data_IF_008849176364
#
_entry.id   IF_008849176364
#
_cell.length_a   1.000
_cell.length_b   1.000
_cell.length_c   1.000
_cell.angle_alpha   90.00
_cell.angle_beta   90.00
_cell.angle_gamma   90.00
#
_symmetry.space_group_name_H-M   'P 1'
#
loop_
_entity.id
_entity.type
_entity.pdbx_description
1 polymer ?
#
# COMPACT_ATOMS: atom_id res chain seq x y z
N UNK A 1 -17.20 5.25 22.03
CA UNK A 1 -17.78 3.47 21.29
C UNK A 1 -18.86 3.32 22.48
N UNK A 2 -19.19 2.13 22.33
CA UNK A 2 -20.17 2.04 23.01
C UNK A 2 -19.92 0.37 23.92
N UNK A 3 -18.41 0.42 24.09
CA UNK A 3 -17.76 -0.25 24.88
C UNK A 3 -18.10 -1.90 24.95
N UNK A 4 -18.68 -2.66 24.36
CA UNK A 4 -19.25 -3.82 23.77
C UNK A 4 -18.18 -4.93 23.64
N UNK A 5 -16.93 -4.11 22.63
CA UNK A 5 -16.40 -5.02 22.52
C UNK A 5 -15.17 -4.74 22.44
N UNK A 6 -14.15 -5.26 23.40
CA UNK A 6 -12.64 -4.81 23.81
C UNK A 6 -11.97 -6.01 22.80
N UNK A 7 -10.32 -4.91 22.26
CA UNK A 7 -10.00 -5.88 21.49
C UNK A 7 -8.87 -6.36 22.24
N UNK A 8 -8.52 -8.15 21.29
CA UNK A 8 -7.95 -9.33 22.05
C UNK A 8 -7.27 -9.75 21.13
N UNK A 9 -6.08 -9.97 21.29
CA UNK A 9 -5.24 -10.54 20.67
C UNK A 9 -5.65 -11.50 19.57
N UNK A 10 -6.81 -12.27 19.86
CA UNK A 10 -7.22 -13.15 18.81
C UNK A 10 -7.71 -12.30 17.70
N UNK A 11 -8.36 -10.88 17.94
CA UNK A 11 -9.12 -10.12 16.86
C UNK A 11 -7.91 -9.24 15.85
N UNK A 12 -6.81 -9.14 16.86
CA UNK A 12 -5.53 -8.19 16.19
C UNK A 12 -4.70 -9.59 15.55
N UNK A 13 -4.92 -10.49 15.51
CA UNK A 13 -4.21 -11.53 14.39
C UNK A 13 -4.97 -11.99 13.77
N UNK A 14 -6.47 -12.24 13.87
CA UNK A 14 -7.31 -12.15 12.79
C UNK A 14 -7.54 -10.83 11.29
N UNK A 15 -6.92 -9.72 12.23
CA UNK A 15 -6.77 -7.93 11.67
C UNK A 15 -5.98 -8.82 10.83
N UNK A 16 -4.33 -8.80 10.94
CA UNK A 16 -2.90 -9.29 10.34
C UNK A 16 -3.18 -9.82 9.21
N UNK A 17 -4.16 -11.21 9.47
CA UNK A 17 -4.00 -12.11 8.21
C UNK A 17 -5.30 -11.24 7.70
N UNK A 18 -6.37 -10.12 7.57
CA UNK A 18 -7.10 -9.82 6.85
C UNK A 18 -6.34 -8.84 6.12
N UNK A 19 -5.15 -8.04 6.31
CA UNK A 19 -4.05 -7.14 6.19
C UNK A 19 -3.43 -8.18 5.13
N UNK A 20 -2.62 -8.82 4.99
CA UNK A 20 -1.83 -10.04 4.25
C UNK A 20 -2.34 -10.24 3.44
N UNK A 21 -4.33 -10.92 3.17
CA UNK A 21 -4.96 -11.08 2.12
C UNK A 21 -5.19 -10.01 1.47
N UNK A 22 -5.51 -8.70 1.97
CA UNK A 22 -6.03 -7.62 0.89
C UNK A 22 -4.73 -7.45 0.20
N UNK A 23 -3.27 -7.03 0.71
CA UNK A 23 -2.50 -7.18 0.01
C UNK A 23 -2.05 -8.20 -1.17
N UNK A 24 -2.29 -9.27 -0.76
CA UNK A 24 -2.30 -10.33 -2.01
C UNK A 24 -3.17 -10.33 -2.56
N UNK A 25 -4.46 -10.04 -2.34
CA UNK A 25 -5.10 -9.57 -3.57
C UNK A 25 -4.86 -8.33 -4.05
N UNK A 26 -4.63 -7.30 -4.26
CA UNK A 26 -3.69 -6.03 -4.99
C UNK A 26 -2.61 -6.88 -5.68
N UNK A 27 -1.93 -7.45 -5.50
CA UNK A 27 -0.99 -8.05 -6.28
C UNK A 27 -1.30 -8.71 -7.40
N UNK A 28 -2.48 -9.93 -6.79
CA UNK A 28 -3.19 -10.50 -7.94
C UNK A 28 -3.67 -9.39 -8.91
N UNK A 29 -3.95 -8.30 -8.62
CA UNK A 29 -4.36 -7.50 -9.31
C UNK A 29 -3.15 -6.99 -10.17
N UNK A 30 -2.28 -6.91 -10.15
CA UNK A 30 -1.72 -6.29 -10.47
C UNK A 30 -1.40 -6.61 -12.28
N UNK A 31 -1.42 -6.02 -13.04
CA UNK A 31 -0.84 -6.04 -14.40
C UNK A 31 0.23 -5.97 -14.83
N UNK A 32 1.12 -7.03 -14.86
CA UNK A 32 2.48 -6.70 -15.29
C UNK A 32 2.80 -6.15 -16.76
N UNK A 33 2.23 -6.89 -17.58
CA UNK A 33 2.08 -6.31 -18.90
C UNK A 33 1.92 -5.08 -19.35
N UNK A 34 0.83 -4.25 -18.67
CA UNK A 34 0.63 -2.96 -18.22
C UNK A 34 2.03 -2.07 -18.43
N UNK A 35 2.48 -2.93 -16.62
CA UNK A 35 3.32 -2.23 -16.32
C UNK A 35 4.74 -2.35 -17.20
N UNK A 36 5.19 -3.13 -17.76
CA UNK A 36 6.21 -3.07 -18.73
C UNK A 36 6.30 -1.73 -19.84
N UNK A 37 4.42 -2.07 -20.70
CA UNK A 37 4.63 -1.38 -21.63
C UNK A 37 4.42 0.35 -21.42
N UNK A 38 3.88 0.82 -20.03
CA UNK A 38 3.65 2.29 -19.79
C UNK A 38 5.33 2.79 -19.96
N UNK A 39 6.25 2.08 -19.58
CA UNK A 39 7.61 2.68 -19.49
C UNK A 39 7.79 4.01 -18.38
N UNK A 40 9.16 4.42 -18.89
CA UNK A 40 9.64 5.69 -17.94
C UNK A 40 8.87 6.52 -17.45
N UNK A 41 7.64 7.05 -18.11
CA UNK A 41 6.63 7.88 -17.97
C UNK A 41 5.46 7.88 -16.74
N UNK A 42 5.38 6.73 -16.98
CA UNK A 42 4.43 6.27 -15.50
C UNK A 42 5.56 6.16 -14.33
N UNK A 43 6.96 5.28 -14.39
CA UNK A 43 7.57 5.59 -13.23
C UNK A 43 8.33 7.17 -12.95
N UNK A 44 8.02 7.81 -13.81
CA UNK A 44 8.57 8.52 -12.73
C UNK A 44 7.40 9.90 -12.69
N UNK A 45 5.89 9.84 -12.89
CA UNK A 45 4.88 10.16 -12.34
C UNK A 45 4.69 9.50 -10.97
N UNK A 46 4.82 8.18 -10.77
CA UNK A 46 4.64 7.32 -9.56
C UNK A 46 5.64 7.91 -8.69
N UNK A 47 7.25 7.95 -9.22
CA UNK A 47 8.21 8.58 -8.27
C UNK A 47 7.66 9.72 -7.41
N UNK A 48 7.43 11.12 -8.33
CA UNK A 48 7.19 11.91 -8.16
C UNK A 48 6.03 12.02 -7.07
N UNK A 49 4.75 11.37 -7.43
CA UNK A 49 3.27 10.66 -7.39
C UNK A 49 3.59 10.35 -5.41
N UNK A 50 4.81 9.33 -5.03
CA UNK A 50 5.48 9.15 -3.62
C UNK A 50 6.35 10.44 -3.28
N UNK A 51 6.77 10.98 -3.85
CA UNK A 51 8.06 11.67 -3.00
C UNK A 51 7.28 13.52 -2.83
N UNK A 52 6.64 13.93 -3.38
CA UNK A 52 5.54 14.94 -3.17
C UNK A 52 4.74 15.12 -2.22
N UNK A 53 3.59 13.93 -1.51
CA UNK A 53 2.96 13.40 -0.57
C UNK A 53 4.08 13.63 0.03
N UNK A 54 4.70 12.16 0.31
CA UNK A 54 6.42 12.20 1.56
C UNK A 54 6.56 13.38 2.21
N UNK A 55 7.12 13.99 1.47
CA UNK A 55 8.07 15.49 1.97
C UNK A 55 6.60 16.38 2.15
N UNK A 56 5.68 16.45 1.42
CA UNK A 56 4.18 17.15 2.47
C UNK A 56 3.90 16.74 3.62
N UNK A 57 3.70 15.69 3.84
CA UNK A 57 3.04 14.90 5.46
C UNK A 57 4.30 15.13 6.17
N UNK A 58 5.78 15.08 5.75
CA UNK A 58 6.63 15.48 6.57
C UNK A 58 6.54 17.17 7.40
N UNK A 59 6.30 17.69 6.36
CA UNK A 59 6.64 19.41 6.47
C UNK A 59 5.40 19.84 7.44
N UNK A 60 4.21 19.12 6.92
CA UNK A 60 2.69 19.47 7.63
C UNK A 60 3.08 18.95 9.29
N UNK A 61 3.47 17.71 9.46
CA UNK A 61 3.96 17.51 10.51
C UNK A 61 4.91 18.14 11.65
N UNK A 62 5.76 18.49 10.77
CA UNK A 62 6.75 19.05 11.26
C UNK A 62 6.53 20.78 11.63
N UNK A 63 5.25 21.13 10.76
CA UNK A 63 4.89 22.30 10.92
C UNK A 63 4.09 22.71 12.27
N UNK A 64 3.01 21.93 12.31
CA UNK A 64 2.44 21.44 13.86
C UNK A 64 3.32 20.92 15.04
N UNK A 65 4.62 20.24 14.95
CA UNK A 65 4.82 19.32 16.00
C UNK A 65 6.33 20.14 16.40
N UNK A 66 7.22 20.86 15.43
CA UNK A 66 8.33 21.24 15.48
C UNK A 66 9.11 20.46 14.60
N UNK A 67 10.22 21.20 14.44
CA UNK A 67 11.03 20.18 13.00
C UNK A 67 12.04 19.43 14.35
N UNK A 68 12.43 18.30 13.64
CA UNK A 68 13.52 17.85 14.64
C UNK A 68 14.28 17.00 13.72
N UNK A 69 15.60 16.72 14.68
CA UNK A 69 16.82 16.38 14.04
C UNK A 69 16.74 14.75 13.27
N UNK A 70 17.11 14.67 12.56
CA UNK A 70 17.39 13.49 11.94
C UNK A 70 17.66 12.58 12.39
N UNK A 71 17.05 11.08 12.52
CA UNK A 71 17.12 10.08 13.13
C UNK A 71 16.79 10.06 14.68
N UNK A 72 16.00 11.05 15.11
CA UNK A 72 14.87 11.03 16.30
C UNK A 72 14.04 10.47 15.59
N UNK A 73 13.46 9.93 17.02
CA UNK A 73 11.65 9.14 17.06
C UNK A 73 10.79 9.89 16.37
N UNK A 74 10.85 11.60 16.82
CA UNK A 74 10.19 12.38 16.26
C UNK A 74 9.68 12.84 15.17
N UNK A 75 11.11 12.57 14.01
CA UNK A 75 11.91 12.53 12.88
C UNK A 75 11.18 11.93 12.05
N UNK A 76 11.07 10.04 12.29
CA UNK A 76 10.67 9.06 12.20
C UNK A 76 8.96 9.33 11.93
N UNK A 77 8.12 9.89 12.80
CA UNK A 77 6.95 9.96 13.00
C UNK A 77 6.47 10.86 12.25
N UNK A 78 7.35 12.11 11.93
CA UNK A 78 7.04 13.36 10.90
C UNK A 78 7.57 12.71 9.32
N UNK A 79 8.09 11.68 9.47
CA UNK A 79 8.75 10.79 8.16
C UNK A 79 7.22 9.74 7.40
N UNK A 80 6.72 9.28 9.03
CA UNK A 80 5.48 8.44 8.92
C UNK A 80 4.08 8.79 8.34
N UNK A 81 3.98 10.25 8.41
CA UNK A 81 2.69 10.60 8.53
C UNK A 81 2.72 11.06 6.85
N UNK A 82 3.99 11.66 6.36
CA UNK A 82 4.44 11.23 4.85
C UNK A 82 4.22 10.08 4.37
N UNK A 83 4.53 9.08 4.62
CA UNK A 83 4.30 8.02 3.87
C UNK A 83 2.70 7.01 4.01
N UNK A 84 2.08 7.58 4.49
CA UNK A 84 0.68 7.60 4.78
C UNK A 84 0.05 8.43 3.66
N UNK A 85 0.16 9.40 3.87
CA UNK A 85 0.45 10.56 2.41
C UNK A 85 0.44 9.56 1.03
N UNK A 86 1.48 8.87 0.76
CA UNK A 86 1.62 8.35 -0.78
C UNK A 86 0.65 7.38 -1.02
N UNK A 87 -0.02 6.52 -0.07
CA UNK A 87 -0.86 5.62 -0.25
C UNK A 87 -2.04 6.13 -1.52
N UNK A 88 -2.19 5.10 -2.45
CA UNK A 88 -3.56 5.33 -3.48
C UNK A 88 -4.08 3.99 -3.43
N UNK A 89 -5.14 4.49 -4.08
CA UNK A 89 -5.85 3.33 -4.01
C UNK A 89 -6.40 2.90 -5.38
N UNK A 90 -5.73 1.93 -5.90
CA UNK A 90 -6.23 1.61 -7.44
C UNK A 90 -7.51 0.92 -7.77
N UNK A 91 -7.74 0.41 -6.63
CA UNK A 91 -9.39 -0.35 -6.89
C UNK A 91 -10.46 0.74 -7.32
N UNK A 92 -10.55 2.03 -6.18
CA UNK A 92 -11.14 3.03 -7.06
C UNK A 92 -10.99 3.94 -8.04
N UNK A 93 -9.46 4.22 -8.59
CA UNK A 93 -9.39 4.96 -9.53
C UNK A 93 -9.82 3.77 -10.82
N UNK A 94 -9.34 2.25 -10.85
CA UNK A 94 -10.24 1.45 -11.87
C UNK A 94 -11.25 1.42 -12.00
N UNK A 95 -12.13 1.06 -11.04
CA UNK A 95 -13.72 1.26 -11.34
C UNK A 95 -14.19 2.48 -10.86
N UNK A 96 -13.67 3.78 -11.21
CA UNK A 96 -13.88 5.18 -11.38
C UNK A 96 -14.16 4.88 -12.49
N UNK A 97 -12.50 4.40 -13.44
CA UNK A 97 -12.15 4.99 -14.79
C UNK A 97 -13.29 3.70 -15.87
N UNK A 98 -13.72 3.21 -15.52
CA UNK A 98 -14.74 1.54 -15.80
C UNK A 98 -15.69 2.62 -16.14
N UNK A 99 -16.65 2.89 -15.03
CA UNK A 99 -17.62 3.53 -14.72
C UNK A 99 -17.57 4.56 -16.06
N UNK A 100 -16.82 6.05 -16.31
CA UNK A 100 -16.65 6.51 -17.09
C UNK A 100 -16.11 6.19 -18.45
N UNK A 101 -15.99 5.20 -18.62
CA UNK A 101 -15.64 4.35 -20.04
C UNK A 101 -13.93 5.28 -20.38
N UNK A 102 -13.35 5.92 -19.88
CA UNK A 102 -11.96 6.01 -19.98
C UNK A 102 -10.39 5.29 -19.32
N UNK A 103 -11.39 3.93 -18.99
CA UNK A 103 -10.47 3.12 -18.68
C UNK A 103 -8.74 2.55 -19.80
N UNK A 104 -9.60 2.86 -21.20
CA UNK A 104 -8.47 2.22 -22.11
C UNK A 104 -8.42 3.41 -22.60
N UNK A 105 -8.23 4.37 -22.38
CA UNK A 105 -7.55 5.87 -23.13
C UNK A 105 -5.72 5.98 -22.46
N UNK A 106 -5.35 7.26 -23.44
CA UNK A 106 -4.35 7.29 -22.71
C UNK A 106 -3.89 7.82 -21.50
N UNK A 107 -5.30 8.60 -20.84
CA UNK A 107 -5.22 8.87 -19.43
C UNK A 107 -5.06 8.11 -18.59
N UNK A 108 -5.96 7.12 -18.68
CA UNK A 108 -6.67 6.08 -18.20
C UNK A 108 -5.20 4.90 -17.68
N UNK A 109 -4.76 4.58 -19.02
CA UNK A 109 -3.85 3.64 -19.25
C UNK A 109 -2.81 4.57 -18.68
N UNK A 110 -2.07 5.70 -18.44
CA UNK A 110 -1.19 6.13 -17.71
C UNK A 110 -1.63 6.03 -16.29
N UNK A 111 -2.93 6.68 -15.73
CA UNK A 111 -2.81 6.60 -14.31
C UNK A 111 -3.03 5.14 -13.61
N UNK A 112 -3.38 4.26 -14.65
CA UNK A 112 -3.68 2.42 -13.77
C UNK A 112 -2.00 1.96 -13.77
N UNK A 113 -1.15 2.31 -14.63
CA UNK A 113 0.44 2.22 -14.37
C UNK A 113 1.31 2.97 -13.50
N UNK A 114 0.82 4.27 -13.43
CA UNK A 114 1.66 5.15 -12.42
C UNK A 114 0.93 4.84 -10.50
N UNK A 115 -0.44 4.17 -10.81
CA UNK A 115 -1.11 3.77 -9.35
C UNK A 115 -0.23 2.36 -9.26
N UNK A 116 -0.15 1.57 -10.02
CA UNK A 116 0.34 0.52 -9.74
C UNK A 116 2.23 0.03 -9.51
N UNK A 117 2.88 1.27 -9.99
CA UNK A 117 4.16 1.29 -9.78
C UNK A 117 4.05 2.22 -8.50
N UNK A 118 3.33 3.35 -8.22
CA UNK A 118 3.37 4.24 -6.78
C UNK A 118 3.06 2.90 -5.30
N UNK A 119 2.03 1.91 -5.55
CA UNK A 119 1.79 1.20 -4.16
C UNK A 119 2.99 0.05 -4.07
N UNK A 120 4.04 -0.22 -5.64
CA UNK A 120 5.01 -1.10 -5.22
C UNK A 120 6.56 -0.16 -4.50
N UNK A 121 6.32 1.52 -4.97
CA UNK A 121 7.39 2.85 -4.10
C UNK A 121 6.88 2.82 -2.74
N UNK A 122 5.48 2.84 -2.69
CA UNK A 122 4.97 2.81 -1.15
C UNK A 122 5.61 2.00 -0.31
N UNK A 123 4.96 0.59 -0.86
CA UNK A 123 5.75 -0.41 0.02
C UNK A 123 7.14 -0.61 0.57
N UNK A 124 7.91 0.00 -1.13
CA UNK A 124 9.20 -0.27 -0.29
C UNK A 124 9.89 1.16 0.64
N UNK A 125 9.43 2.38 0.27
CA UNK A 125 9.30 3.52 1.25
C UNK A 125 8.60 3.14 2.76
N UNK A 126 7.72 2.46 3.07
CA UNK A 126 7.01 2.02 4.22
C UNK A 126 7.88 1.21 4.97
N UNK A 127 8.54 0.34 4.02
CA UNK A 127 9.38 -0.49 4.43
C UNK A 127 10.25 0.03 5.30
N UNK A 128 11.55 0.94 4.01
CA UNK A 128 12.60 1.39 5.09
C UNK A 128 12.41 2.38 6.17
N UNK A 129 10.99 2.99 6.05
CA UNK A 129 10.59 3.92 7.59
C UNK A 129 10.60 3.31 8.61
N UNK A 130 10.18 1.97 8.65
CA UNK A 130 9.17 1.35 9.58
C UNK A 130 11.10 0.78 10.32
N UNK A 131 11.69 0.04 9.43
CA UNK A 131 13.40 -0.41 9.55
C UNK A 131 14.43 0.20 10.12
N UNK A 132 13.99 1.63 9.90
CA UNK A 132 14.93 2.79 10.63
C UNK A 132 14.60 3.49 11.32
N UNK A 133 13.08 2.54 12.25
CA UNK A 133 13.16 2.89 13.86
C UNK A 133 13.42 1.98 14.56
N UNK A 134 13.85 0.73 13.71
CA UNK A 134 14.52 -0.06 15.11
C UNK A 134 15.82 0.27 15.29
N UNK A 135 16.56 0.53 16.48
CA UNK A 135 17.70 1.42 17.25
C UNK A 135 18.36 0.45 16.76
N UNK A 136 18.22 -0.68 16.78
CA UNK A 136 19.80 -2.01 16.58
C UNK A 136 20.16 -2.15 15.03
N UNK A 137 19.34 -1.33 13.91
CA UNK A 137 19.90 -2.05 12.41
C UNK A 137 19.96 -0.79 11.79
N UNK A 138 21.29 -0.65 10.84
CA UNK A 138 21.88 0.23 10.13
C UNK A 138 21.43 0.68 9.27
N UNK A 139 21.26 1.86 8.40
CA UNK A 139 20.63 1.72 7.14
C UNK A 139 21.26 1.34 6.19
N UNK A 140 22.89 0.57 6.06
CA UNK A 140 22.98 -0.04 5.32
C UNK A 140 22.49 -1.42 5.28
N UNK A 141 22.33 -1.99 6.23
CA UNK A 141 21.45 -3.39 6.62
C UNK A 141 20.07 -3.77 6.34
N UNK A 142 19.37 -2.06 6.28
CA UNK A 142 18.36 -2.11 5.73
C UNK A 142 18.24 -2.27 4.41
N UNK A 143 18.74 -1.64 3.62
CA UNK A 143 19.14 -1.47 1.96
C UNK A 143 19.52 -2.97 1.92
N UNK A 144 20.57 -3.53 2.00
CA UNK A 144 20.98 -4.58 2.40
C UNK A 144 19.85 -5.83 1.92
N UNK A 145 19.07 -6.23 3.03
CA UNK A 145 17.80 -6.92 3.36
C UNK A 145 16.68 -6.47 2.17
N UNK A 146 16.49 -5.33 2.24
CA UNK A 146 15.50 -5.07 0.97
C UNK A 146 15.76 -5.83 -0.23
N UNK A 147 16.79 -5.81 -1.09
CA UNK A 147 17.77 -6.07 -2.06
C UNK A 147 17.51 -7.35 -2.09
N UNK A 148 18.31 -7.81 -0.81
CA UNK A 148 17.98 -9.41 -0.96
C UNK A 148 16.75 -10.03 -0.69
N UNK A 149 15.64 -9.80 -0.44
CA UNK A 149 14.51 -9.80 -0.21
C UNK A 149 13.96 -9.88 -1.77
N UNK A 150 14.32 -8.43 -2.72
CA UNK A 150 13.77 -8.58 -4.29
C UNK A 150 14.23 -9.69 -4.76
N UNK A 151 15.77 -9.97 -4.76
CA UNK A 151 16.63 -11.22 -5.28
C UNK A 151 15.80 -12.48 -4.94
N UNK A 152 15.84 -12.84 -3.49
CA UNK A 152 15.53 -13.58 -2.93
C UNK A 152 13.50 -14.20 -4.01
N UNK A 153 13.24 -13.07 -3.93
CA UNK A 153 11.48 -13.09 -4.34
C UNK A 153 11.40 -13.44 -5.44
N UNK A 154 12.64 -12.48 -6.48
CA UNK A 154 12.45 -12.97 -7.99
C UNK A 154 12.99 -14.28 -8.14
N UNK A 155 13.96 -15.04 -7.55
CA UNK A 155 14.45 -16.53 -7.59
C UNK A 155 13.32 -17.35 -7.28
N UNK A 156 12.76 -16.94 -6.18
CA UNK A 156 11.39 -18.38 -5.61
C UNK A 156 10.35 -17.89 -5.95
N UNK A 157 10.30 -16.78 -6.96
CA UNK A 157 8.94 -16.61 -7.45
C UNK A 157 8.84 -16.97 -9.15
N UNK A 158 10.45 -16.87 -9.43
CA UNK A 158 10.60 -17.72 -10.78
C UNK A 158 10.15 -19.05 -10.80
N UNK A 159 10.81 -19.69 -9.48
CA UNK A 159 10.68 -21.12 -9.73
C UNK A 159 8.69 -21.47 -9.05
N UNK A 160 8.20 -20.54 -8.28
CA UNK A 160 6.63 -20.92 -7.94
C UNK A 160 6.08 -20.54 -9.46
N UNK A 161 6.40 -19.35 -10.02
CA UNK A 161 5.39 -19.42 -11.17
C UNK A 161 5.44 -20.47 -12.01
N UNK A 162 6.85 -21.15 -12.42
CA UNK A 162 6.79 -22.35 -13.45
C UNK A 162 5.89 -23.10 -12.55
N UNK A 163 6.08 -23.77 -11.34
CA UNK A 163 5.55 -25.01 -10.84
C UNK A 163 3.93 -24.76 -11.08
N UNK A 164 3.74 -23.26 -10.57
CA UNK A 164 1.97 -22.89 -10.53
C UNK A 164 1.75 -23.00 -11.97
N UNK A 165 2.35 -22.61 -13.14
CA UNK A 165 2.55 -22.75 -14.37
C UNK A 165 1.84 -24.08 -15.16
N UNK A 166 2.39 -25.54 -14.57
CA UNK A 166 2.92 -26.12 -14.75
C UNK A 166 1.32 -27.35 -14.26
N UNK A 167 1.17 -26.46 -12.86
CA UNK A 167 -0.48 -27.43 -12.00
C UNK A 167 -1.11 -26.50 -13.00
N UNK A 168 -1.10 -25.48 -12.92
CA UNK A 168 -2.53 -24.69 -13.85
C UNK A 168 -2.89 -25.54 -15.31
N UNK A 169 -1.91 -25.99 -16.26
CA UNK A 169 -2.13 -26.14 -17.34
C UNK A 169 -2.87 -28.02 -17.22
N UNK A 170 -2.36 -28.47 -16.37
CA UNK A 170 -2.49 -29.75 -15.85
C UNK A 170 -3.80 -30.10 -15.05
N UNK A 171 -4.12 -29.61 -14.42
CA UNK A 171 -5.29 -29.30 -13.22
C UNK A 171 -6.02 -27.92 -13.22
N UNK A 172 -6.80 -27.27 -14.51
CA UNK A 172 -7.43 -25.75 -14.27
C UNK A 172 -8.55 -26.02 -13.63
N UNK A 173 -9.26 -24.69 -12.75
CA UNK A 173 -9.51 -24.68 -11.83
C UNK A 173 -9.58 -25.71 -10.58
N UNK A 174 -8.86 -25.94 -10.05
CA UNK A 174 -9.15 -26.72 -9.55
C UNK A 174 -8.53 -26.39 -7.74
N UNK A 175 -9.92 -27.11 -7.12
CA UNK A 175 -9.84 -26.23 -5.77
C UNK A 175 -8.44 -25.95 -4.77
N UNK A 176 -7.87 -27.31 -5.16
CA UNK A 176 -6.08 -26.81 -4.51
C UNK A 176 -5.02 -25.63 -4.97
N UNK A 177 -5.88 -25.07 -6.07
CA UNK A 177 -4.81 -23.79 -6.21
C UNK A 177 -5.06 -22.63 -5.84
N UNK A 178 -6.03 -22.59 -5.29
CA UNK A 178 -6.18 -21.16 -4.67
C UNK A 178 -5.04 -21.31 -3.53
N UNK A 179 -5.43 -22.69 -2.67
CA UNK A 179 -4.91 -23.45 -1.23
C UNK A 179 -3.53 -23.06 -1.47
N UNK A 180 -2.82 -23.08 -2.26
CA UNK A 180 -1.63 -23.45 -2.62
C UNK A 180 -0.58 -22.00 -2.86
N UNK A 181 -1.84 -20.63 -3.66
CA UNK A 181 -1.77 -19.36 -3.51
C UNK A 181 -1.44 -19.09 -2.72
N UNK A 182 -2.79 -19.14 -1.51
CA UNK A 182 -2.83 -18.90 0.15
C UNK A 182 -1.32 -19.24 1.39
N UNK A 183 -1.13 -20.41 0.65
CA UNK A 183 0.65 -20.92 1.10
C UNK A 183 1.58 -20.54 0.73
N UNK A 184 1.69 -19.98 -0.28
CA UNK A 184 2.63 -19.18 -1.22
C UNK A 184 2.57 -17.53 -0.43
N UNK A 185 1.46 -16.91 -0.34
CA UNK A 185 1.33 -16.04 0.64
C UNK A 185 2.09 -15.79 1.80
N UNK A 186 0.75 -16.80 2.45
CA UNK A 186 1.16 -16.48 4.12
C UNK A 186 3.47 -16.97 4.23
N UNK A 187 3.79 -18.14 3.61
CA UNK A 187 5.39 -18.25 3.44
C UNK A 187 5.70 -17.33 3.25
N UNK A 188 5.85 -16.19 2.06
CA UNK A 188 6.48 -15.01 1.49
C UNK A 188 6.48 -14.23 2.55
N UNK A 189 5.25 -14.01 3.16
CA UNK A 189 4.71 -12.71 4.21
C UNK A 189 5.83 -12.99 5.56
N UNK A 190 5.77 -14.69 6.13
CA UNK A 190 6.95 -15.08 6.75
C UNK A 190 7.98 -15.23 7.22
N UNK A 191 8.86 -15.56 5.91
CA UNK A 191 9.86 -15.07 5.68
C UNK A 191 10.54 -13.87 5.32
N UNK A 192 9.36 -12.69 4.78
CA UNK A 192 9.75 -11.41 4.68
C UNK A 192 9.80 -10.53 5.98
N UNK A 193 9.60 -10.81 7.04
CA UNK A 193 9.66 -10.60 8.19
C UNK A 193 10.22 -11.14 8.95
N UNK A 194 10.27 -12.21 8.93
CA UNK A 194 11.42 -13.04 9.86
C UNK A 194 12.63 -13.07 9.59
N UNK A 195 13.33 -13.32 8.19
CA UNK A 195 14.25 -13.26 7.99
C UNK A 195 15.20 -12.09 7.08
N UNK A 196 14.56 -11.33 6.40
CA UNK A 196 14.60 -10.09 6.16
C UNK A 196 14.14 -8.64 6.81
N UNK A 197 13.46 -8.96 8.16
CA UNK A 197 12.65 -7.71 8.45
C UNK A 197 12.06 -6.88 8.03
N UNK A 198 11.56 -7.08 7.18
CA UNK A 198 10.73 -6.79 6.23
C UNK A 198 9.03 -6.70 6.17
N UNK A 199 8.16 -5.43 6.20
CA UNK A 199 6.78 -5.91 6.51
C UNK A 199 6.12 -7.37 5.74
N UNK A 200 5.73 -7.42 6.30
CA UNK A 200 4.49 -8.90 6.47
C UNK A 200 3.99 -8.73 4.79
N UNK A 201 3.48 -7.56 4.59
CA UNK A 201 2.55 -7.04 3.63
C UNK A 201 3.40 -7.34 2.27
N UNK A 202 4.74 -6.69 2.55
CA UNK A 202 5.28 -7.07 1.27
C UNK A 202 5.58 -7.75 0.72
N UNK A 203 5.44 -9.16 1.91
CA UNK A 203 5.48 -10.78 1.05
C UNK A 203 4.27 -10.96 0.48
N UNK A 204 3.07 -10.33 1.57
CA UNK A 204 1.87 -11.16 0.71
C UNK A 204 1.95 -10.67 -0.84
N UNK A 205 1.83 -9.03 -1.20
CA UNK A 205 1.45 -8.45 -2.39
C UNK A 205 2.87 -9.47 -3.57
N UNK A 206 4.38 -9.65 -3.14
CA UNK A 206 5.06 -10.34 -4.00
C UNK A 206 4.13 -11.74 -4.35
N UNK A 207 3.76 -12.09 -3.43
CA UNK A 207 3.33 -13.63 -4.14
C UNK A 207 1.72 -13.15 -4.85
N UNK A 208 1.22 -12.25 -4.77
CA UNK A 208 0.53 -12.05 -5.41
C UNK A 208 0.74 -11.19 -6.56
N UNK A 209 1.67 -10.78 -6.96
CA UNK A 209 2.73 -10.63 -8.60
C UNK A 209 3.17 -11.41 -8.93
N UNK A 210 3.84 -12.46 -8.09
CA UNK A 210 4.17 -13.75 -8.68
C UNK A 210 2.98 -14.59 -9.41
N UNK A 211 1.99 -14.30 -9.36
CA UNK A 211 0.60 -15.39 -9.40
C UNK A 211 -0.06 -14.68 -10.47
N UNK A 212 -0.04 -13.04 -10.36
CA UNK A 212 -0.93 -12.26 -11.44
C UNK A 212 -1.08 -12.77 -12.93
N UNK A 213 0.41 -13.49 -13.09
CA UNK A 213 0.41 -13.70 -14.69
C UNK A 213 0.06 -15.29 -15.04
N UNK A 214 -0.61 -16.24 -14.10
CA UNK A 214 -0.81 -17.52 -14.42
C UNK A 214 -2.09 -17.64 -14.56
N UNK A 215 -2.96 -18.37 -15.84
CA UNK A 215 -4.43 -18.51 -15.87
C UNK A 215 -5.30 -18.71 -15.09
N UNK A 216 -5.02 -19.04 -14.04
CA UNK A 216 -6.27 -19.03 -12.65
C UNK A 216 -6.30 -18.09 -11.72
N UNK A 217 -5.08 -17.20 -12.34
CA UNK A 217 -5.05 -15.52 -11.45
C UNK A 217 -6.62 -15.52 -10.73
N UNK A 218 -7.44 -14.86 -11.95
CA UNK A 218 -8.58 -14.59 -11.61
C UNK A 218 -9.13 -15.67 -10.60
N UNK A 219 -9.03 -16.86 -10.97
CA UNK A 219 -10.08 -17.78 -9.74
C UNK A 219 -9.42 -17.78 -8.80
N UNK A 220 -8.18 -17.76 -8.59
CA UNK A 220 -7.28 -17.47 -6.89
C UNK A 220 -7.64 -16.07 -6.79
N UNK A 221 -7.97 -15.16 -7.04
CA UNK A 221 -8.64 -14.17 -6.33
C UNK A 221 -9.94 -14.06 -6.11
N UNK A 222 -10.84 -14.67 -7.21
CA UNK A 222 -12.13 -14.86 -6.62
C UNK A 222 -12.70 -15.46 -5.17
N UNK A 223 -11.71 -16.58 -5.07
CA UNK A 223 -11.86 -17.51 -3.47
C UNK A 223 -11.37 -17.16 -2.70
N UNK A 224 -9.99 -16.14 -2.92
CA UNK A 224 -9.66 -15.40 -1.92
C UNK A 224 -10.78 -14.27 -1.43
N UNK A 225 -11.23 -13.27 -2.64
CA UNK A 225 -11.97 -12.16 -2.10
C UNK A 225 -13.03 -12.86 -1.12
N UNK A 226 -13.65 -14.10 -1.63
CA UNK A 226 -14.71 -14.57 -0.49
C UNK A 226 -14.36 -14.53 1.07
N UNK A 227 -13.27 -14.85 0.66
CA UNK A 227 -12.90 -15.45 2.65
C UNK A 227 -12.55 -13.60 3.15
N UNK A 228 -11.72 -12.93 2.27
CA UNK A 228 -11.26 -11.51 2.66
C UNK A 228 -12.68 -10.44 2.87
N UNK A 229 -13.44 -10.50 1.96
CA UNK A 229 -14.78 -9.59 2.04
C UNK A 229 -15.55 -10.07 3.01
N UNK A 230 -15.47 -11.47 3.76
CA UNK A 230 -16.63 -11.99 4.33
C UNK A 230 -16.52 -12.12 5.63
N UNK A 231 -15.00 -12.39 6.08
CA UNK A 231 -14.38 -12.60 6.81
C UNK A 231 -13.77 -11.83 7.90
N UNK A 232 -12.22 -11.62 6.67
CA UNK A 232 -10.69 -11.01 7.35
C UNK A 232 -11.19 -9.39 7.09
N UNK A 233 -11.55 -8.86 6.00
CA UNK A 233 -11.28 -7.38 5.90
C UNK A 233 -12.41 -6.90 6.63
N UNK A 234 -13.86 -7.42 7.10
CA UNK A 234 -14.73 -6.42 8.12
C UNK A 234 -13.90 -6.71 9.75
N UNK A 235 -13.51 -7.72 10.11
CA UNK A 235 -12.49 -8.05 11.60
C UNK A 235 -11.47 -6.46 11.03
N UNK A 236 -11.04 -6.81 10.14
CA UNK A 236 -9.59 -5.68 9.79
C UNK A 236 -10.29 -4.21 9.87
N UNK A 237 -10.84 -3.73 9.36
CA UNK A 237 -11.80 -2.42 9.31
C UNK A 237 -12.61 -2.14 10.87
N UNK A 238 -13.23 -3.42 11.36
CA UNK A 238 -13.67 -3.20 12.87
C UNK A 238 -12.02 -2.91 13.69
N UNK A 239 -11.30 -3.46 13.40
CA UNK A 239 -10.14 -3.28 14.53
C UNK A 239 -9.14 -1.85 14.69
N UNK A 240 -9.49 -1.33 12.93
CA UNK A 240 -9.44 -0.05 12.72
C UNK A 240 -10.25 0.94 13.86
N UNK A 241 -11.40 0.98 13.76
CA UNK A 241 -12.10 1.33 14.48
C UNK A 241 -12.21 1.05 15.83
N UNK A 242 -12.22 0.01 16.46
CA UNK A 242 -11.76 0.04 17.70
C UNK A 242 -10.34 0.63 18.27
N UNK A 243 -9.46 1.09 17.29
CA UNK A 243 -8.15 1.33 17.72
C UNK A 243 -8.51 3.10 17.70
N UNK A 244 -9.49 3.20 16.99
CA UNK A 244 -9.22 4.89 16.93
C UNK A 244 -9.89 5.13 18.36
N UNK A 245 -8.73 6.36 18.66
CA UNK A 245 -9.58 7.67 19.66
C UNK A 245 -9.93 8.78 19.61
N UNK A 246 -11.46 8.75 19.96
CA UNK A 246 -12.18 10.25 19.37
C UNK A 246 -11.92 11.00 20.29
N UNK A 247 -11.51 10.09 21.67
CA UNK A 247 -12.30 11.24 22.94
C UNK A 247 -10.65 12.03 23.28
N UNK A 248 -9.44 11.89 22.66
CA UNK A 248 -8.35 13.00 22.43
C UNK A 248 -8.69 14.03 21.56
N UNK A 249 -9.52 14.09 20.60
CA UNK A 249 -9.29 15.49 19.84
C UNK A 249 -9.67 16.33 20.70
N UNK A 250 -8.60 17.55 20.19
CA UNK A 250 -8.93 18.81 20.32
C UNK A 250 -8.69 19.34 18.92
N UNK A 251 -8.71 21.03 18.75
CA UNK A 251 -9.07 21.77 17.95
C UNK A 251 -7.82 21.78 17.12
N UNK A 252 -6.24 21.26 17.95
CA UNK A 252 -5.32 21.05 16.72
C UNK A 252 -5.04 20.20 16.34
N UNK A 253 -5.80 18.52 16.54
CA UNK A 253 -5.72 17.60 16.29
C UNK A 253 -6.72 17.74 15.19
N UNK A 254 -8.17 18.88 15.27
CA UNK A 254 -9.22 18.46 14.48
C UNK A 254 -8.59 19.75 12.86
N UNK A 255 -7.87 20.49 13.34
CA UNK A 255 -7.27 21.10 12.18
C UNK A 255 -5.76 21.03 11.65
N UNK A 256 -5.26 19.89 12.25
CA UNK A 256 -4.17 19.23 11.84
C UNK A 256 -4.81 18.45 10.65
N UNK A 257 -6.06 17.26 10.97
CA UNK A 257 -6.58 16.44 9.87
C UNK A 257 -7.04 16.88 8.56
N UNK A 258 -7.87 18.39 9.15
CA UNK A 258 -8.07 18.98 7.95
C UNK A 258 -7.07 19.45 6.99
N UNK A 259 -5.55 20.15 7.86
CA UNK A 259 -5.17 20.40 7.02
C UNK A 259 -4.02 19.17 6.17
N UNK A 260 -4.17 17.86 6.54
CA UNK A 260 -3.25 16.65 6.03
C UNK A 260 -4.39 15.69 5.29
N UNK A 261 -5.49 15.96 5.19
CA UNK A 261 -6.62 15.90 3.94
C UNK A 261 -5.90 16.72 2.67
N UNK A 262 -6.25 18.22 3.24
CA UNK A 262 -6.05 19.08 1.69
C UNK A 262 -4.78 18.53 1.18
N UNK A 263 -3.00 18.85 2.23
CA UNK A 263 -2.03 18.69 1.80
C UNK A 263 -2.03 17.05 1.25
N UNK A 264 -2.67 16.22 1.63
CA UNK A 264 -2.59 14.59 1.22
C UNK A 264 -2.96 14.61 -0.23
N UNK A 265 -4.30 15.05 -0.26
CA UNK A 265 -4.75 15.39 -2.06
C UNK A 265 -4.41 16.59 -3.12
N UNK A 266 -3.85 17.43 -2.41
CA UNK A 266 -2.97 18.64 -3.38
C UNK A 266 -1.66 18.23 -3.80
N UNK A 267 -0.96 17.20 -3.00
CA UNK A 267 0.49 17.25 -3.05
C UNK A 267 0.62 15.65 -4.21
N UNK A 268 -0.69 15.03 -4.30
CA UNK A 268 -0.77 14.11 -5.33
C UNK A 268 -1.00 14.56 -7.10
N UNK A 269 -2.45 15.80 -6.65
CA UNK A 269 -2.74 16.33 -7.79
C UNK A 269 -1.44 16.94 -8.51
N UNK A 270 -0.64 18.03 -7.48
CA UNK A 270 -0.01 18.43 -8.33
C UNK A 270 1.27 17.54 -8.78
N UNK A 271 2.13 16.39 -7.68
CA UNK A 271 2.94 15.87 -8.03
C UNK A 271 2.93 15.17 -9.39
N UNK A 272 1.61 13.95 -9.74
CA UNK A 272 1.12 13.55 -11.04
C UNK A 272 1.11 13.94 -11.86
N UNK A 273 0.40 15.54 -11.73
CA UNK A 273 -0.39 16.24 -12.65
C UNK A 273 0.71 17.19 -13.35
N UNK A 274 1.74 17.97 -12.76
CA UNK A 274 2.99 18.22 -13.38
C UNK A 274 3.60 17.59 -13.72
N UNK A 275 4.29 16.70 -13.61
CA UNK A 275 4.96 15.43 -13.90
C UNK A 275 4.37 15.18 -15.75
N UNK A 276 3.01 14.77 -15.48
CA UNK A 276 2.04 14.22 -16.49
C UNK A 276 2.81 15.51 -17.34
N UNK A 277 2.01 16.73 -17.31
CA UNK A 277 2.01 18.04 -18.09
C UNK A 277 3.66 17.74 -18.76
N UNK A 278 5.07 17.86 -17.65
CA UNK A 278 6.42 17.80 -18.24
C UNK A 278 6.33 16.86 -19.35
N UNK A 279 5.97 15.51 -19.43
CA UNK A 279 5.77 14.36 -20.24
C UNK A 279 4.76 14.95 -21.73
N UNK A 280 4.19 16.22 -22.09
CA UNK A 280 3.58 16.35 -23.19
C UNK A 280 2.29 16.12 -23.01
N UNK A 281 1.46 15.96 -22.13
CA UNK A 281 0.03 16.00 -21.64
C UNK A 281 -0.92 17.30 -22.08
N UNK A 282 -2.06 17.35 -22.39
CA UNK A 282 -2.15 18.79 -22.28
C UNK A 282 -3.14 19.11 -21.06
N UNK A 283 -2.85 20.41 -20.68
CA UNK A 283 -3.46 20.84 -19.51
C UNK A 283 -4.64 20.27 -18.60
N UNK A 284 -5.79 19.98 -19.58
CA UNK A 284 -6.48 19.32 -18.74
C UNK A 284 -6.39 17.83 -18.64
N UNK A 285 -5.59 16.95 -19.44
CA UNK A 285 -5.24 15.52 -19.48
C UNK A 285 -4.37 15.50 -17.90
N UNK A 286 -3.57 16.40 -17.72
CA UNK A 286 -2.88 16.30 -16.95
C UNK A 286 -3.03 16.61 -15.41
N UNK A 287 -4.40 17.81 -15.43
CA UNK A 287 -5.13 17.64 -14.50
C UNK A 287 -6.13 16.30 -13.98
N UNK A 288 -6.55 15.57 -15.30
CA UNK A 288 -7.33 14.12 -14.94
C UNK A 288 -6.19 13.06 -13.63
N UNK A 289 -4.82 13.37 -14.83
CA UNK A 289 -3.82 12.33 -14.35
C UNK A 289 -3.40 12.59 -12.67
N UNK A 290 -3.11 13.82 -12.35
CA UNK A 290 -3.51 14.18 -11.12
C UNK A 290 -4.63 13.81 -9.72
N UNK A 291 -5.67 14.01 -10.42
CA UNK A 291 -7.03 14.32 -10.06
C UNK A 291 -7.43 12.47 -9.72
N UNK A 292 -6.82 11.46 -11.34
CA UNK A 292 -7.15 10.27 -11.33
C UNK A 292 -5.67 9.49 -9.63
N UNK A 293 -4.99 10.20 -9.52
CA UNK A 293 -3.69 9.59 -8.70
C UNK A 293 -3.99 10.11 -7.24
N UNK A 294 -5.14 11.15 -6.79
CA UNK A 294 -5.32 11.43 -5.42
C UNK A 294 -6.34 10.42 -5.00
N UNK A 295 -6.88 9.51 -5.36
CA UNK A 295 -7.95 8.42 -4.69
C UNK A 295 -7.04 7.78 -3.05
N UNK A 296 -7.87 7.90 -2.33
CA UNK A 296 -7.06 7.09 -1.14
C UNK A 296 -8.29 5.76 -1.02
N UNK A 297 -7.59 4.63 -0.05
CA UNK A 297 -8.71 3.81 0.50
C UNK A 297 -7.84 2.82 1.53
N UNK A 298 -7.93 1.44 1.11
CA UNK A 298 -7.51 0.89 2.35
C UNK A 298 -5.90 0.74 2.42
N UNK A 299 -5.24 0.99 1.06
CA UNK A 299 -3.70 0.94 1.42
C UNK A 299 -3.06 1.87 2.83
N UNK A 300 -3.99 3.34 2.56
CA UNK A 300 -3.74 4.20 3.65
C UNK A 300 -3.84 3.86 5.12
N UNK A 301 -4.96 3.29 5.27
CA UNK A 301 -5.49 2.60 6.69
C UNK A 301 -4.43 1.40 7.14
N UNK A 302 -3.84 0.45 6.04
CA UNK A 302 -3.09 -0.74 6.11
C UNK A 302 -1.39 0.17 6.91
N UNK A 303 -1.08 1.01 5.79
CA UNK A 303 -0.05 1.56 6.65
C UNK A 303 0.08 2.23 7.56
N UNK A 304 -1.18 2.70 8.07
CA UNK A 304 -1.43 3.55 9.47
C UNK A 304 -1.72 2.28 10.57
N UNK A 305 -1.88 1.33 10.40
CA UNK A 305 -2.33 -0.07 11.25
C UNK A 305 -0.70 0.15 11.77
N UNK A 306 0.29 -0.37 10.55
CA UNK A 306 1.09 -1.06 10.94
C UNK A 306 2.40 0.08 11.22
N UNK A 307 2.05 1.49 11.51
CA UNK A 307 2.85 2.67 12.16
C UNK A 307 1.94 2.16 13.52
N UNK A 308 1.00 2.02 14.19
CA UNK A 308 0.60 1.95 15.39
C UNK A 308 1.44 0.66 15.92
N UNK A 309 1.30 -0.72 15.25
CA UNK A 309 2.01 -1.60 15.92
C UNK A 309 3.50 -1.39 15.84
N UNK A 310 4.07 -0.40 14.73
CA UNK A 310 5.72 -0.01 15.62
C UNK A 310 6.00 0.93 16.08
N UNK A 311 4.78 1.65 16.58
CA UNK A 311 5.06 2.94 17.76
C UNK A 311 5.16 4.35 16.74
N UNK A 312 5.33 4.18 15.25
CA UNK A 312 5.52 5.76 14.72
C UNK A 312 4.31 6.57 14.42
N UNK A 313 2.81 5.41 14.75
CA UNK A 313 1.84 6.75 14.75
C UNK A 313 1.29 6.63 16.17
N UNK A 314 0.33 7.12 16.28
CA UNK A 314 -0.22 7.64 17.59
C UNK A 314 -1.47 6.80 17.45
N UNK A 315 -2.49 6.93 18.52
CA UNK A 315 -3.58 6.81 18.22
C UNK A 315 -4.53 7.49 18.06
N UNK A 316 -4.44 8.28 18.08
CA UNK A 316 -4.76 9.88 18.08
C UNK A 316 -4.72 10.25 16.39
N UNK A 317 -4.08 10.09 15.76
CA UNK A 317 -3.71 10.80 14.37
C UNK A 317 -4.51 9.52 13.08
N UNK A 318 -5.08 8.10 13.96
CA UNK A 318 -6.10 7.42 13.31
C UNK A 318 -7.05 8.12 12.21
N UNK A 319 -7.95 9.03 13.10
CA UNK A 319 -9.11 9.84 12.92
C UNK A 319 -8.90 10.47 11.51
N UNK A 320 -7.45 11.55 11.37
CA UNK A 320 -6.66 11.86 10.27
C UNK A 320 -6.88 11.11 9.03
N UNK A 321 -6.27 9.91 9.25
CA UNK A 321 -6.18 8.56 8.00
C UNK A 321 -7.62 8.65 7.82
N UNK A 322 -8.66 8.10 8.32
CA UNK A 322 -9.62 7.48 8.53
C UNK A 322 -10.73 8.95 7.60
N UNK A 323 -10.03 10.35 7.66
CA UNK A 323 -10.97 10.94 7.06
C UNK A 323 -10.45 10.90 5.52
N UNK A 324 -9.26 10.61 5.31
CA UNK A 324 -8.21 11.18 4.14
C UNK A 324 -9.18 9.60 2.94
#
# INVERSE_FOLDING_TARGET
VLGFVAQTDFLTGMAEVGVILLMFMAGLETDLRELIKTGPMALVIACVGVFVPLVGGYLLYSAFYGFSAVGTLDFYKALFIGVIMTATSVSITVQTLRELGHLKGKVGTTILSAAIIDDVIGIIVLTFVISFNSSDVSIGEVIRNTILFFIFSGGVGALFYYIFKYIDKKYTHTRRIPIYGLALCLALSYVAETFFGIADITGAYVAGIILCSIHDSDYIAEKMDISSYMLFGPVFFASIGLKTDISGMNLSILLFSIAFVIVALIAKIIGCGVTAKLFGFSNKDSLKVGVGMMTRGEVALIVAQKGLACGLLQPVYFTPVILL
#
